data_IF_226920852942
#
_entry.id   IF_226920852942
#
_cell.length_a   1.000
_cell.length_b   1.000
_cell.length_c   1.000
_cell.angle_alpha   90.00
_cell.angle_beta   90.00
_cell.angle_gamma   90.00
#
_symmetry.space_group_name_H-M   'P 1'
#
loop_
_entity.id
_entity.type
_entity.pdbx_description
1 polymer ?
#
# COMPACT_ATOMS: atom_id res chain seq x y z
N UNK A 1 7.66 16.48 15.17
CA UNK A 1 6.79 16.13 13.56
C UNK A 1 8.14 15.89 12.55
N UNK A 2 8.84 16.97 11.83
CA UNK A 2 10.01 16.62 11.04
C UNK A 2 11.00 15.35 11.18
N UNK A 3 11.42 15.34 12.53
CA UNK A 3 12.02 13.92 12.68
C UNK A 3 10.93 12.35 12.38
N UNK A 4 9.73 12.09 12.52
CA UNK A 4 9.16 11.74 12.59
C UNK A 4 9.20 11.35 10.92
N UNK A 5 8.97 12.00 10.31
CA UNK A 5 8.52 11.99 9.01
C UNK A 5 9.81 11.58 8.33
N UNK A 6 10.80 11.99 8.16
CA UNK A 6 12.12 11.78 8.06
C UNK A 6 12.52 10.22 8.68
N UNK A 7 12.25 9.65 9.75
CA UNK A 7 12.74 8.40 10.05
C UNK A 7 11.40 7.40 9.39
N UNK A 8 10.74 7.92 9.30
CA UNK A 8 9.32 6.78 8.33
C UNK A 8 9.80 6.45 6.94
N UNK A 9 10.10 7.78 5.98
CA UNK A 9 11.16 7.70 4.43
C UNK A 9 12.09 6.93 5.01
N UNK A 10 12.83 6.86 5.91
CA UNK A 10 14.37 6.31 5.47
C UNK A 10 13.93 4.84 5.67
N UNK A 11 13.13 4.56 7.05
CA UNK A 11 13.15 3.21 7.59
C UNK A 11 12.23 1.99 6.66
N UNK A 12 11.30 3.39 5.13
CA UNK A 12 10.53 2.81 4.21
C UNK A 12 11.52 2.25 3.15
N UNK A 13 12.41 3.17 2.83
CA UNK A 13 13.54 3.30 1.64
C UNK A 13 14.63 1.78 2.08
N UNK A 14 14.82 1.67 3.35
CA UNK A 14 15.61 0.54 4.09
C UNK A 14 14.84 -0.87 3.99
N UNK A 15 13.60 -0.98 4.04
CA UNK A 15 12.26 -2.06 3.97
C UNK A 15 12.95 -2.64 2.26
N UNK A 16 12.38 -1.52 1.31
CA UNK A 16 12.75 -1.78 -0.19
C UNK A 16 14.32 -2.11 -0.67
N UNK A 17 15.12 -1.49 -0.14
CA UNK A 17 16.28 -2.36 -0.30
C UNK A 17 17.33 -3.55 0.31
N UNK A 18 16.11 -3.94 1.24
CA UNK A 18 16.36 -5.16 1.70
C UNK A 18 15.76 -6.61 0.88
N UNK A 19 14.37 -5.85 0.17
CA UNK A 19 14.27 -6.91 -0.81
C UNK A 19 15.33 -7.23 -1.68
N UNK A 20 15.79 -6.54 -2.06
CA UNK A 20 16.76 -6.65 -3.06
C UNK A 20 17.91 -7.53 -2.56
N UNK A 21 18.44 -7.33 -1.31
CA UNK A 21 19.34 -8.92 -0.78
C UNK A 21 18.93 -10.15 -0.67
N UNK A 22 19.62 -11.35 -0.99
CA UNK A 22 19.24 -12.51 -0.56
C UNK A 22 18.98 -13.10 0.65
N UNK A 23 17.95 -12.77 0.93
CA UNK A 23 17.57 -13.03 2.68
C UNK A 23 17.80 -13.98 3.25
N UNK A 24 18.02 -15.35 2.51
CA UNK A 24 18.31 -16.93 2.99
C UNK A 24 19.43 -16.72 4.21
N UNK A 25 20.63 -15.81 4.24
CA UNK A 25 21.29 -15.91 5.45
C UNK A 25 20.52 -14.00 6.24
N UNK A 26 20.23 -15.18 7.18
CA UNK A 26 19.54 -14.36 8.71
C UNK A 26 20.76 -13.80 9.38
N UNK A 27 21.81 -13.84 9.41
CA UNK A 27 22.78 -13.23 9.93
C UNK A 27 23.30 -11.72 9.27
N UNK A 28 22.31 -11.73 8.39
CA UNK A 28 22.15 -10.34 7.58
C UNK A 28 21.93 -9.42 8.30
N UNK A 29 22.52 -8.22 8.73
CA UNK A 29 22.15 -6.90 9.48
C UNK A 29 21.30 -6.32 9.09
N UNK A 30 21.22 -5.95 7.91
CA UNK A 30 20.00 -5.55 7.15
C UNK A 30 18.19 -6.51 7.10
N UNK A 31 18.37 -7.53 7.46
CA UNK A 31 17.55 -8.30 7.67
C UNK A 31 17.33 -7.86 9.59
N UNK A 32 17.83 -8.02 10.21
CA UNK A 32 17.65 -7.60 11.69
C UNK A 32 17.35 -6.29 11.80
N UNK A 33 17.78 -4.99 11.12
CA UNK A 33 17.25 -4.13 10.60
C UNK A 33 15.91 -3.78 10.73
N UNK A 34 15.69 -4.46 9.42
CA UNK A 34 13.89 -4.55 8.80
C UNK A 34 13.06 -4.77 9.92
N UNK A 35 13.43 -6.20 10.27
CA UNK A 35 12.37 -6.61 11.75
C UNK A 35 12.08 -5.92 12.45
N UNK A 36 13.23 -4.84 13.31
CA UNK A 36 13.05 -4.58 14.36
C UNK A 36 12.03 -2.97 14.18
N UNK A 37 11.79 -2.91 12.77
CA UNK A 37 11.45 -1.58 12.52
C UNK A 37 9.76 -1.55 10.94
N UNK A 38 9.98 -2.69 10.92
CA UNK A 38 8.71 -3.02 9.99
C UNK A 38 7.14 -3.15 10.63
N UNK A 39 6.78 -3.34 12.13
CA UNK A 39 5.69 -4.05 12.68
C UNK A 39 5.68 -1.85 13.04
N UNK A 40 6.18 -1.21 12.99
CA UNK A 40 5.93 0.46 13.35
C UNK A 40 5.61 1.20 12.06
N UNK A 41 6.20 0.98 11.26
CA UNK A 41 5.61 1.25 10.03
C UNK A 41 4.28 0.78 9.07
N UNK A 42 3.94 -0.74 9.53
CA UNK A 42 2.75 -0.87 9.61
C UNK A 42 1.76 -0.31 10.04
N UNK A 43 1.67 -0.23 11.35
CA UNK A 43 0.80 0.54 12.24
C UNK A 43 1.04 2.27 11.88
N UNK A 44 2.32 2.93 11.30
CA UNK A 44 2.00 4.30 11.22
C UNK A 44 1.43 4.41 9.63
N UNK A 45 1.59 3.57 8.33
CA UNK A 45 1.56 3.73 7.68
C UNK A 45 0.07 3.57 6.83
N UNK A 46 -0.22 2.04 7.80
CA UNK A 46 -1.84 1.20 6.96
C UNK A 46 -2.63 1.76 8.71
N UNK A 47 -2.88 2.54 9.46
CA UNK A 47 -4.16 2.91 10.09
C UNK A 47 -5.01 3.47 9.20
N UNK A 48 -6.05 3.06 9.36
CA UNK A 48 -7.28 3.62 8.55
C UNK A 48 -8.00 4.83 9.85
N UNK A 49 -7.51 4.47 11.18
CA UNK A 49 -8.23 5.45 12.32
C UNK A 49 -7.33 6.45 11.72
N UNK A 50 -6.11 6.16 11.82
CA UNK A 50 -5.49 7.86 11.44
C UNK A 50 -4.28 7.70 10.68
N UNK A 51 -4.72 8.04 9.32
CA UNK A 51 -4.16 8.10 8.18
C UNK A 51 -2.56 8.77 8.28
N UNK A 52 -2.15 8.23 7.65
CA UNK A 52 -0.13 8.83 7.23
C UNK A 52 -0.30 10.29 6.68
N UNK A 53 0.11 11.54 7.10
CA UNK A 53 0.24 12.75 6.07
C UNK A 53 1.06 13.28 7.10
N UNK A 54 1.92 14.02 6.26
CA UNK A 54 3.16 15.07 5.60
C UNK A 54 1.93 16.56 5.52
N UNK A 55 0.99 16.43 5.23
CA UNK A 55 0.70 17.97 4.55
C UNK A 55 -0.42 18.01 3.26
N UNK A 56 -0.60 18.93 3.07
CA UNK A 56 -1.48 19.14 1.66
C UNK A 56 -0.14 19.00 0.44
N UNK A 57 0.86 19.23 1.05
CA UNK A 57 1.87 19.30 -0.11
C UNK A 57 3.11 18.12 -0.80
N UNK A 58 2.16 16.79 0.38
CA UNK A 58 3.12 15.92 0.24
C UNK A 58 2.16 14.35 -0.11
N UNK A 59 1.02 14.80 -0.48
CA UNK A 59 0.53 14.05 -0.88
C UNK A 59 0.82 12.50 -1.40
N UNK A 60 1.13 13.00 -2.70
CA UNK A 60 1.19 12.06 -3.46
C UNK A 60 2.55 11.01 -3.49
N UNK A 61 3.68 11.80 -2.72
CA UNK A 61 4.85 11.16 -2.20
C UNK A 61 4.60 10.59 -1.00
N UNK A 62 3.84 11.03 -0.18
CA UNK A 62 3.05 9.99 1.09
C UNK A 62 2.65 8.52 0.21
N UNK A 63 1.58 8.76 -0.77
CA UNK A 63 1.38 7.54 -1.26
C UNK A 63 1.96 6.76 -1.94
N UNK A 64 2.74 7.23 -2.56
CA UNK A 64 4.50 6.93 -3.16
C UNK A 64 4.88 6.25 -2.05
N UNK A 65 5.18 6.76 -0.94
CA UNK A 65 5.79 5.64 0.30
C UNK A 65 5.19 4.75 0.84
N UNK A 66 3.69 4.91 0.67
CA UNK A 66 2.48 3.79 0.65
C UNK A 66 2.92 2.70 0.72
N UNK A 67 2.81 3.23 -1.09
CA UNK A 67 2.93 2.04 -2.12
C UNK A 67 4.51 0.78 -2.38
N UNK A 68 5.55 1.81 -2.01
CA UNK A 68 6.73 1.01 -1.99
C UNK A 68 6.80 0.33 -0.25
N UNK A 69 6.17 1.00 0.75
CA UNK A 69 5.86 0.24 1.83
C UNK A 69 5.54 -1.19 1.72
N UNK A 70 4.00 -1.00 1.13
CA UNK A 70 3.36 -1.98 0.84
C UNK A 70 4.41 -3.51 0.15
N UNK A 71 4.69 -2.69 -1.31
CA UNK A 71 5.50 -3.54 -2.08
C UNK A 71 6.88 -4.19 -1.14
N UNK A 72 7.45 -3.81 -0.29
CA UNK A 72 8.23 -3.94 0.65
C UNK A 72 7.75 -5.19 1.52
N UNK A 73 6.72 -5.19 2.16
CA UNK A 73 6.18 -5.36 3.24
C UNK A 73 5.86 -7.18 2.65
N UNK A 74 5.37 -7.04 1.51
CA UNK A 74 5.15 -8.20 0.56
C UNK A 74 6.39 -9.32 0.13
N UNK A 75 7.08 -8.63 -0.24
CA UNK A 75 8.15 -9.41 -0.25
C UNK A 75 9.40 -9.91 0.40
N UNK A 76 9.25 -9.37 1.58
CA UNK A 76 9.69 -9.75 3.17
C UNK A 76 9.15 -10.44 3.55
N UNK A 77 7.59 -10.46 3.80
CA UNK A 77 6.78 -11.54 4.66
C UNK A 77 5.27 -11.62 3.66
N UNK A 78 5.38 -12.19 2.53
CA UNK A 78 4.14 -12.67 1.86
C UNK A 78 3.12 -12.87 2.65
N UNK A 79 3.28 -13.56 3.66
CA UNK A 79 1.69 -14.35 4.68
C UNK A 79 1.69 -13.40 5.46
N UNK A 80 2.41 -11.95 5.81
CA UNK A 80 1.46 -11.11 6.54
C UNK A 80 0.55 -10.14 5.85
N UNK A 81 -0.45 -10.51 6.08
CA UNK A 81 -1.76 -9.66 5.21
C UNK A 81 -2.29 -8.66 6.25
N UNK A 82 -2.01 -8.00 7.06
CA UNK A 82 -2.37 -7.26 7.34
C UNK A 82 -2.60 -5.91 7.01
N UNK A 83 -1.47 -5.54 6.17
CA UNK A 83 -1.95 -4.25 5.02
C UNK A 83 -2.47 -4.29 4.38
N UNK A 84 -2.73 -5.43 3.57
CA UNK A 84 -3.66 -6.23 2.53
C UNK A 84 -5.08 -5.94 3.11
N UNK A 85 -5.26 -6.57 4.27
CA UNK A 85 -6.72 -6.37 5.20
C UNK A 85 -6.91 -5.06 4.75
N UNK A 86 -5.92 -4.36 5.72
CA UNK A 86 -6.36 -2.88 5.80
C UNK A 86 -6.75 -2.44 4.58
N UNK A 87 -6.02 -2.42 3.66
CA UNK A 87 -6.62 -1.67 2.07
C UNK A 87 -7.66 -1.91 1.46
N UNK A 88 -7.84 -3.80 1.51
CA UNK A 88 -8.97 -4.00 1.26
C UNK A 88 -10.21 -4.54 2.16
N UNK A 89 -10.21 -3.94 3.02
CA UNK A 89 -11.18 -3.08 4.05
C UNK A 89 -12.35 -2.13 3.47
N UNK A 90 -13.94 -2.21 3.00
CA UNK A 90 -14.62 -0.84 2.36
C UNK A 90 -14.62 -0.23 2.72
N UNK A 91 -14.20 0.06 4.14
CA UNK A 91 -14.47 1.55 4.90
C UNK A 91 -13.44 2.01 4.86
N UNK A 92 -11.97 1.59 4.42
CA UNK A 92 -10.75 2.10 4.76
C UNK A 92 -11.18 3.52 3.63
N UNK A 93 -10.36 4.76 3.55
CA UNK A 93 -10.17 5.57 2.38
C UNK A 93 -10.07 5.27 1.26
N UNK A 94 -10.05 5.80 -0.25
CA UNK A 94 -9.87 5.38 -0.99
C UNK A 94 -8.19 5.45 -1.73
N UNK A 95 -7.71 6.61 -1.05
CA UNK A 95 -6.25 6.20 -1.14
C UNK A 95 -5.54 4.90 -0.88
N UNK A 96 -6.26 4.09 0.46
CA UNK A 96 -5.75 2.60 0.54
C UNK A 96 -6.03 1.96 -0.52
N UNK A 97 -7.29 1.97 -1.09
CA UNK A 97 -7.33 1.38 -2.12
C UNK A 97 -6.63 1.50 -3.69
N UNK A 98 -6.37 2.56 -3.71
CA UNK A 98 -5.60 2.71 -4.65
C UNK A 98 -4.18 2.75 -4.53
N UNK A 99 -3.76 2.95 -3.04
CA UNK A 99 -2.09 2.33 -2.89
C UNK A 99 -2.26 0.61 -3.22
N UNK A 100 -3.55 -0.22 -2.88
CA UNK A 100 -3.00 -1.37 -2.78
C UNK A 100 -3.45 -2.26 -4.29
N UNK A 101 -4.13 -1.07 -5.13
CA UNK A 101 -4.10 -1.74 -6.66
C UNK A 101 -2.55 -1.13 -7.40
N UNK A 102 -2.37 -0.02 -7.14
CA UNK A 102 -0.80 0.48 -7.62
C UNK A 102 0.31 -0.58 -7.15
N UNK A 103 -0.04 -1.38 -5.65
CA UNK A 103 1.16 -2.37 -5.29
C UNK A 103 1.20 -3.45 -5.80
N UNK A 104 -0.29 -3.90 -6.42
CA UNK A 104 0.16 -5.29 -6.98
C UNK A 104 0.01 -5.16 -8.34
N UNK A 105 -0.39 -3.77 -8.91
CA UNK A 105 0.32 -3.67 -10.14
C UNK A 105 1.61 -4.14 -10.71
N UNK A 106 2.38 -3.30 -9.81
CA UNK A 106 3.73 -3.25 -9.48
C UNK A 106 4.43 -4.12 -9.20
N UNK A 107 3.76 -4.90 -8.37
CA UNK A 107 4.23 -6.40 -8.10
C UNK A 107 4.41 -7.40 -9.07
N UNK A 108 3.38 -7.30 -10.03
CA UNK A 108 2.98 -8.31 -11.38
C UNK A 108 4.00 -7.57 -12.45
N UNK A 109 3.71 -6.45 -12.40
CA UNK A 109 4.73 -6.04 -14.04
C UNK A 109 5.92 -5.34 -13.93
N UNK A 110 6.64 -5.17 -12.40
CA UNK A 110 8.23 -5.41 -12.13
C UNK A 110 8.86 -6.95 -12.47
N UNK A 111 9.94 -6.76 -13.28
CA UNK A 111 10.82 -8.09 -13.54
C UNK A 111 11.18 -8.15 -12.23
N UNK A 112 10.69 -9.75 -11.87
CA UNK A 112 11.28 -10.11 -10.59
C UNK A 112 12.32 -11.13 -10.30
N UNK A 113 13.04 -11.11 -9.04
CA UNK A 113 14.23 -11.51 -8.89
C UNK A 113 13.77 -12.97 -7.98
N UNK A 114 14.43 -13.93 -8.34
CA UNK A 114 14.29 -15.71 -8.14
C UNK A 114 13.63 -15.35 -7.05
N UNK A 115 14.30 -14.79 -5.96
CA UNK A 115 13.92 -15.30 -4.26
C UNK A 115 12.73 -14.19 -4.07
N UNK A 116 11.90 -13.45 -5.00
CA UNK A 116 10.75 -12.62 -4.36
C UNK A 116 9.59 -13.48 -4.82
N UNK A 117 8.59 -13.22 -3.59
CA UNK A 117 7.36 -14.12 -3.54
C UNK A 117 6.58 -14.18 -4.42
N UNK A 118 5.75 -14.65 -5.12
CA UNK A 118 4.63 -15.07 -6.05
C UNK A 118 3.57 -14.34 -5.64
N UNK A 119 2.86 -13.64 -6.34
CA UNK A 119 1.45 -13.01 -6.52
C UNK A 119 0.48 -13.80 -6.23
N UNK A 120 0.41 -14.93 -6.75
CA UNK A 120 -0.53 -16.19 -6.47
C UNK A 120 -0.94 -16.13 -4.78
N UNK A 121 -0.43 -16.18 -3.95
CA UNK A 121 -1.06 -15.86 -2.46
C UNK A 121 -1.86 -14.89 -2.40
N UNK A 122 -2.42 -14.07 -3.06
CA UNK A 122 -3.03 -13.29 -2.81
C UNK A 122 -4.30 -13.52 -3.85
N UNK A 123 -4.22 -14.54 -4.47
CA UNK A 123 -5.48 -15.44 -4.67
C UNK A 123 -6.72 -15.57 -4.54
N UNK A 124 -6.89 -16.04 -2.98
CA UNK A 124 -7.48 -15.97 -1.55
C UNK A 124 -8.80 -15.03 -1.85
N UNK A 125 -8.01 -13.49 -2.11
CA UNK A 125 -8.72 -12.25 -1.79
C UNK A 125 -9.02 -11.49 -2.76
N UNK A 126 -9.24 -12.54 -4.47
CA UNK A 126 -9.58 -11.89 -5.35
C UNK A 126 -11.07 -11.54 -5.39
N UNK A 127 -12.01 -12.36 -4.67
CA UNK A 127 -13.28 -11.95 -4.76
C UNK A 127 -13.52 -11.05 -3.64
N UNK A 128 -12.62 -10.47 -2.96
CA UNK A 128 -12.75 -8.88 -2.06
C UNK A 128 -12.38 -8.08 -3.17
N UNK A 129 -11.06 -8.30 -3.68
CA UNK A 129 -10.65 -7.38 -4.99
C UNK A 129 -11.74 -6.90 -5.59
N UNK A 130 -12.90 -8.19 -6.19
CA UNK A 130 -13.09 -7.54 -7.13
C UNK A 130 -14.48 -7.21 -6.78
N UNK A 131 -15.15 -7.48 -5.29
CA UNK A 131 -16.22 -6.22 -4.69
C UNK A 131 -15.51 -4.63 -4.68
N UNK A 132 -14.04 -4.55 -4.06
CA UNK A 132 -14.02 -3.37 -3.99
C UNK A 132 -13.51 -2.42 -5.13
N UNK A 133 -13.42 -2.82 -6.51
CA UNK A 133 -13.73 -2.46 -7.57
C UNK A 133 -14.84 -2.13 -8.39
N UNK A 134 -15.85 -3.44 -8.02
CA UNK A 134 -17.42 -3.11 -8.20
C UNK A 134 -17.76 -1.55 -7.61
N UNK A 135 -17.36 -1.64 -6.03
CA UNK A 135 -17.83 -0.58 -5.46
C UNK A 135 -17.66 0.53 -5.76
N UNK A 136 -16.34 0.57 -5.84
CA UNK A 136 -15.52 1.92 -6.48
C UNK A 136 -16.26 2.42 -8.11
N UNK A 137 -16.31 1.14 -8.39
CA UNK A 137 -17.39 1.71 -9.81
C UNK A 137 -18.48 2.44 -9.86
N UNK A 138 -19.25 1.81 -9.08
CA UNK A 138 -20.62 2.23 -8.29
C UNK A 138 -20.84 3.77 -7.96
N UNK A 139 -19.18 3.85 -7.24
CA UNK A 139 -19.60 5.46 -6.60
C UNK A 139 -19.22 6.30 -7.52
N UNK A 140 -18.27 5.85 -8.42
CA UNK A 140 -17.73 7.29 -9.25
C UNK A 140 -18.89 7.34 -10.27
N UNK A 141 -19.72 6.16 -10.87
CA UNK A 141 -21.03 6.23 -11.80
C UNK A 141 -21.82 6.83 -10.77
N UNK A 142 -22.52 6.85 -9.82
CA UNK A 142 -23.25 7.40 -9.16
C UNK A 142 -22.99 9.06 -8.84
N UNK A 143 -22.06 9.18 -8.98
CA UNK A 143 -20.81 10.48 -8.18
C UNK A 143 -21.18 11.70 -9.68
N UNK A 144 -21.14 11.12 -10.87
CA UNK A 144 -21.28 11.10 -12.26
C UNK A 144 -22.79 12.02 -12.58
N UNK A 145 -23.56 11.03 -11.94
CA UNK A 145 -25.18 11.12 -12.26
C UNK A 145 -25.92 12.30 -11.32
N UNK A 146 -25.08 12.80 -10.61
CA UNK A 146 -25.44 13.99 -9.57
C UNK A 146 -24.98 15.37 -10.34
N UNK A 147 -24.62 15.55 -11.17
CA UNK A 147 -23.79 16.62 -11.83
C UNK A 147 -24.74 16.84 -13.61
N UNK A 148 -25.51 16.22 -12.88
CA UNK A 148 -26.86 16.82 -14.50
C UNK A 148 -26.81 18.47 -14.29
N UNK A 149 -26.48 18.85 -15.67
CA UNK A 149 -26.62 20.40 -14.98
C UNK A 149 -28.23 21.15 -15.35
N UNK A 150 -28.55 21.89 -14.16
CA UNK A 150 -29.76 22.61 -13.62
C UNK A 150 -30.30 22.61 -15.03
N UNK A 151 -31.30 22.20 -15.82
CA UNK A 151 -31.91 22.90 -17.13
C UNK A 151 -31.88 24.48 -16.74
N UNK A 152 -31.53 25.25 -17.76
CA UNK A 152 -32.06 26.64 -17.22
C UNK A 152 -33.30 26.40 -18.54
N UNK A 153 -34.28 26.50 -17.53
CA UNK A 153 -35.50 27.56 -17.71
C UNK A 153 -35.65 28.38 -18.33
N UNK A 154 -36.01 29.01 -19.95
CA UNK A 154 -35.65 29.92 -20.44
C UNK A 154 -37.50 30.63 -20.74
#
# INVERSE_FOLDING_TARGET
RHQTEAAAITCIKLCKIATYINLTDSSNVVFALVQSIITDLKFLLFNSVKPFSRGQNYICQDVDLMIDCFVSLFRINPHNNEALKTCLNPVSPSTYHFVLVSSLYRIITQPRLPWWPQIDIVYNKSSELRSMFTDTLNKVTQGCISHTPLRMIQ
#
